data_IF_342929066878
#
_entry.id   IF_342929066878
#
_cell.length_a   1.000
_cell.length_b   1.000
_cell.length_c   1.000
_cell.angle_alpha   90.00
_cell.angle_beta   90.00
_cell.angle_gamma   90.00
#
_symmetry.space_group_name_H-M   'P 1'
#
loop_
_entity.id
_entity.type
_entity.pdbx_description
1 polymer ?
#
# COMPACT_ATOMS: atom_id res chain seq x y z
N UNK A 1 30.91 19.28 -44.05
CA UNK A 1 31.59 18.80 -42.92
C UNK A 1 30.80 20.30 -42.06
N UNK A 2 30.91 21.45 -41.73
CA UNK A 2 30.87 22.03 -40.91
C UNK A 2 29.12 22.39 -40.32
N UNK A 3 28.59 22.36 -41.47
CA UNK A 3 26.91 22.22 -41.92
C UNK A 3 26.39 21.12 -41.41
N UNK A 4 26.91 19.77 -40.98
CA UNK A 4 26.79 18.17 -40.70
C UNK A 4 26.98 18.39 -38.94
N UNK A 5 28.08 19.18 -38.99
CA UNK A 5 28.38 19.09 -37.40
C UNK A 5 26.83 20.23 -36.92
N UNK A 6 26.61 20.85 -37.38
CA UNK A 6 25.67 21.88 -36.51
C UNK A 6 24.31 21.15 -37.02
N UNK A 7 24.02 20.20 -37.56
CA UNK A 7 22.71 19.66 -37.62
C UNK A 7 22.41 18.95 -36.57
N UNK A 8 24.66 17.80 -36.43
CA UNK A 8 24.26 16.79 -35.48
C UNK A 8 24.01 17.96 -34.12
N UNK A 9 24.53 19.03 -33.64
CA UNK A 9 24.15 19.72 -32.67
C UNK A 9 23.00 19.77 -32.08
N UNK A 10 21.91 20.36 -33.22
CA UNK A 10 21.03 20.95 -32.90
C UNK A 10 20.03 19.60 -32.46
N UNK A 11 20.27 18.93 -33.34
CA UNK A 11 19.18 17.47 -33.41
C UNK A 11 19.66 16.66 -31.76
N UNK A 12 20.66 17.14 -31.19
CA UNK A 12 20.64 16.64 -29.58
C UNK A 12 20.11 17.45 -29.01
N UNK A 13 20.17 18.99 -29.11
CA UNK A 13 19.48 19.93 -28.12
C UNK A 13 17.80 19.55 -27.95
N UNK A 14 17.33 18.81 -28.97
CA UNK A 14 15.72 18.46 -28.94
C UNK A 14 15.62 17.12 -28.21
N UNK A 15 16.23 16.26 -27.98
CA UNK A 15 15.91 15.42 -26.87
C UNK A 15 15.76 15.36 -25.55
N UNK A 16 14.91 16.12 -24.95
CA UNK A 16 14.69 16.57 -23.87
C UNK A 16 14.25 15.60 -23.24
N UNK A 17 14.88 14.56 -22.28
CA UNK A 17 13.80 13.86 -21.32
C UNK A 17 12.61 13.87 -21.17
N UNK A 18 11.70 13.33 -21.73
CA UNK A 18 10.15 13.43 -21.14
C UNK A 18 10.25 13.09 -19.58
N UNK A 19 10.19 14.12 -18.46
CA UNK A 19 9.68 13.47 -17.24
C UNK A 19 8.33 13.28 -17.40
N UNK A 20 7.91 12.14 -17.26
CA UNK A 20 6.68 11.81 -17.23
C UNK A 20 6.17 11.10 -15.66
N UNK A 21 5.29 12.42 -14.85
CA UNK A 21 5.24 12.03 -13.67
C UNK A 21 4.51 10.66 -13.12
N UNK A 22 5.64 9.57 -12.95
CA UNK A 22 4.07 8.51 -13.14
C UNK A 22 2.90 8.56 -12.00
N UNK A 23 1.60 7.43 -12.57
CA UNK A 23 0.14 7.83 -11.85
C UNK A 23 0.23 6.26 -11.66
N UNK A 24 -0.03 6.26 -10.58
CA UNK A 24 -0.41 4.69 -9.96
C UNK A 24 -2.25 5.35 -9.62
N UNK A 25 -2.77 4.00 -9.84
CA UNK A 25 -4.51 4.08 -9.51
C UNK A 25 -4.80 3.35 -8.40
N UNK A 26 -5.10 3.67 -7.28
CA UNK A 26 -5.25 2.51 -5.84
C UNK A 26 -6.55 2.73 -5.96
N UNK A 27 -7.25 1.83 -5.56
CA UNK A 27 -8.37 1.61 -5.13
C UNK A 27 -8.63 1.14 -3.74
N UNK A 28 -9.93 2.04 -2.82
CA UNK A 28 -9.73 1.80 -1.22
C UNK A 28 -11.58 1.98 -1.30
N UNK A 29 -11.82 1.49 -0.03
CA UNK A 29 -12.90 1.60 0.39
C UNK A 29 -13.18 2.91 1.32
N UNK A 30 -14.33 3.51 1.82
CA UNK A 30 -14.55 4.37 2.83
C UNK A 30 -14.34 3.78 4.12
N UNK A 31 -13.59 4.43 4.94
CA UNK A 31 -13.45 4.01 6.45
C UNK A 31 -13.19 5.40 7.29
N UNK A 32 -14.32 6.24 7.60
CA UNK A 32 -13.97 7.59 8.70
C UNK A 32 -13.49 6.92 10.16
N UNK A 33 -12.50 7.62 10.76
CA UNK A 33 -11.71 8.71 10.20
C UNK A 33 -10.50 8.31 9.39
N UNK A 34 -10.25 7.49 8.67
CA UNK A 34 -9.19 7.06 8.33
C UNK A 34 -8.88 7.45 6.44
N UNK A 35 -10.10 6.83 6.06
CA UNK A 35 -10.37 7.12 4.47
C UNK A 35 -11.48 7.76 4.53
N UNK A 36 -11.87 8.28 3.44
CA UNK A 36 -12.76 9.03 2.82
C UNK A 36 -13.17 10.10 1.97
N UNK A 37 -13.79 9.74 1.00
CA UNK A 37 -13.69 10.90 0.11
C UNK A 37 -14.08 12.51 0.40
N UNK A 38 -14.85 12.72 1.83
CA UNK A 38 -15.45 13.78 1.81
C UNK A 38 -14.19 14.80 3.09
N UNK A 39 -13.23 13.71 3.21
CA UNK A 39 -12.28 14.14 3.84
C UNK A 39 -11.03 15.07 3.77
N UNK A 40 -10.47 15.91 4.46
CA UNK A 40 -9.51 16.24 3.90
C UNK A 40 -8.13 15.46 3.61
N UNK A 41 -7.62 15.94 2.27
CA UNK A 41 -6.21 14.83 2.33
C UNK A 41 -7.18 13.18 1.94
N UNK A 42 -8.54 13.43 1.51
CA UNK A 42 -9.10 11.75 1.63
C UNK A 42 -8.78 10.77 3.13
N UNK A 43 -8.06 11.69 4.26
CA UNK A 43 -8.37 11.17 5.70
C UNK A 43 -6.25 10.67 5.74
N UNK A 44 -6.26 9.97 6.61
CA UNK A 44 -4.87 10.05 6.90
C UNK A 44 -3.80 8.93 6.43
N UNK A 45 -4.47 7.75 5.91
CA UNK A 45 -4.55 6.81 4.79
C UNK A 45 -3.77 7.04 4.04
N UNK A 46 -4.83 7.94 3.11
CA UNK A 46 -4.41 8.14 1.36
C UNK A 46 -3.41 9.34 1.86
N UNK A 47 -3.27 9.93 2.79
CA UNK A 47 -2.48 11.24 3.04
C UNK A 47 -1.31 10.57 2.92
N UNK A 48 -0.63 9.32 4.02
CA UNK A 48 0.76 9.30 3.95
C UNK A 48 0.92 7.66 2.93
N UNK A 49 0.62 7.97 2.28
CA UNK A 49 0.39 7.47 0.74
C UNK A 49 0.76 8.19 -0.54
N UNK A 50 0.48 9.39 0.12
CA UNK A 50 0.63 10.16 -0.72
C UNK A 50 2.23 10.90 -0.89
N UNK A 51 2.58 10.81 0.45
CA UNK A 51 3.69 10.94 0.66
C UNK A 51 4.87 10.07 0.43
N UNK A 52 4.75 9.03 0.90
CA UNK A 52 5.17 7.64 0.22
C UNK A 52 5.93 7.16 -0.79
N UNK A 53 4.68 7.41 -1.94
CA UNK A 53 4.64 7.92 -3.35
C UNK A 53 5.22 9.22 -3.72
N UNK A 54 4.68 9.72 -3.09
CA UNK A 54 6.03 11.48 -3.60
C UNK A 54 7.30 11.39 -3.17
N UNK A 55 8.02 10.31 -2.84
CA UNK A 55 9.34 10.32 -2.41
C UNK A 55 9.83 9.32 -3.32
N UNK A 56 9.26 8.84 -4.61
CA UNK A 56 9.45 8.17 -6.00
C UNK A 56 9.32 9.17 -6.91
N UNK A 57 8.90 10.03 -6.78
CA UNK A 57 8.61 10.71 -7.67
C UNK A 57 7.08 10.40 -8.49
N UNK A 58 6.04 9.67 -7.40
CA UNK A 58 4.96 8.71 -8.44
C UNK A 58 3.43 9.55 -7.91
N UNK A 59 2.67 10.22 -8.93
CA UNK A 59 1.55 10.57 -7.87
C UNK A 59 0.59 9.28 -8.25
N UNK A 60 -0.82 9.61 -6.82
CA UNK A 60 -1.57 8.94 -6.47
C UNK A 60 -2.91 9.22 -7.21
N UNK A 61 -3.49 8.42 -7.50
CA UNK A 61 -5.44 8.64 -7.83
C UNK A 61 -5.93 7.62 -7.33
N UNK A 62 -7.06 8.41 -6.76
CA UNK A 62 -8.03 7.62 -5.61
C UNK A 62 -9.30 7.04 -6.26
N UNK A 63 -9.39 5.92 -5.98
CA UNK A 63 -10.89 5.48 -6.32
C UNK A 63 -11.56 4.88 -5.19
N UNK A 64 -13.02 5.58 -5.10
CA UNK A 64 -13.78 5.23 -3.85
C UNK A 64 -14.59 4.02 -4.32
N UNK A 65 -14.35 3.03 -3.62
CA UNK A 65 -15.59 1.52 -3.84
C UNK A 65 -15.65 0.99 -2.82
N UNK A 66 -16.92 -0.02 -2.57
CA UNK A 66 -17.10 -0.87 -1.36
C UNK A 66 -15.58 -1.82 -1.58
N UNK A 67 -15.81 -2.04 -0.75
CA UNK A 67 -14.43 -3.25 -0.03
C UNK A 67 -14.18 -4.28 -0.96
N UNK A 68 -15.49 -4.77 -0.89
CA UNK A 68 -15.73 -5.89 -1.92
C UNK A 68 -15.24 -6.05 -3.62
N UNK A 69 -15.68 -4.57 -3.77
CA UNK A 69 -15.47 -4.29 -5.10
C UNK A 69 -14.30 -3.87 -5.59
N UNK A 70 -13.09 -3.39 -4.57
CA UNK A 70 -11.53 -2.53 -4.49
C UNK A 70 -10.84 -3.46 -4.35
N UNK A 71 -11.41 -4.84 -3.42
CA UNK A 71 -10.50 -6.06 -3.95
C UNK A 71 -10.75 -6.74 -5.45
N UNK A 72 -11.51 -6.58 -6.11
CA UNK A 72 -11.92 -7.15 -6.67
C UNK A 72 -11.25 -6.48 -8.13
N UNK A 73 -11.12 -5.34 -8.26
CA UNK A 73 -11.17 -4.21 -9.14
C UNK A 73 -8.99 -4.54 -8.85
N UNK A 74 -8.71 -4.42 -8.36
CA UNK A 74 -7.17 -4.91 -8.33
C UNK A 74 -6.65 -6.48 -8.53
N UNK A 75 -7.97 -7.33 -8.01
CA UNK A 75 -7.43 -8.40 -8.68
C UNK A 75 -7.37 -8.95 -10.04
N UNK A 76 -8.36 -7.99 -10.74
CA UNK A 76 -8.57 -8.27 -12.17
C UNK A 76 -7.84 -7.45 -12.78
N UNK A 77 -6.98 -6.29 -11.88
CA UNK A 77 -5.99 -5.82 -12.73
C UNK A 77 -6.24 -4.23 -13.35
N UNK A 78 -7.72 -3.94 -13.41
CA UNK A 78 -8.45 -3.08 -13.46
C UNK A 78 -8.16 -1.39 -12.88
N UNK A 79 -7.34 -2.03 -11.61
CA UNK A 79 -6.54 -0.68 -10.33
C UNK A 79 -5.14 -1.44 -9.91
N UNK A 80 -4.36 -0.75 -9.84
CA UNK A 80 -2.84 -0.90 -9.98
C UNK A 80 -2.77 -1.77 -8.11
N UNK A 81 -3.48 -1.15 -7.04
CA UNK A 81 -3.21 -1.18 -6.53
C UNK A 81 -4.56 -1.09 -5.26
N UNK A 82 -4.50 -1.35 -3.78
CA UNK A 82 -5.59 -1.19 -3.00
C UNK A 82 -5.23 -1.21 -1.83
N UNK A 83 -5.24 -0.33 -0.97
CA UNK A 83 -4.74 -0.08 0.87
C UNK A 83 -5.39 -0.88 1.73
N UNK A 84 -5.20 -0.73 3.30
CA UNK A 84 -5.45 -0.83 4.07
C UNK A 84 -5.77 -2.76 4.05
N UNK A 85 -5.44 -3.68 3.56
CA UNK A 85 -5.94 -4.65 3.54
C UNK A 85 -5.27 -5.61 4.80
N UNK A 86 -5.85 -6.54 6.22
CA UNK A 86 -5.20 -6.90 6.83
C UNK A 86 -4.60 -8.40 6.00
N UNK A 87 -3.49 -9.06 5.87
CA UNK A 87 -2.74 -10.40 5.29
C UNK A 87 -3.16 -11.47 5.89
N UNK A 88 -3.73 -12.03 4.94
CA UNK A 88 -4.24 -13.54 4.96
C UNK A 88 -3.50 -14.24 3.57
N UNK A 89 -3.38 -15.81 4.26
CA UNK A 89 -2.93 -16.60 2.79
C UNK A 89 -3.48 -16.80 1.67
N UNK A 90 -4.88 -16.32 1.67
CA UNK A 90 -5.77 -16.71 0.70
C UNK A 90 -5.42 -15.33 0.01
N UNK A 91 -5.24 -14.45 0.35
CA UNK A 91 -5.13 -12.84 -0.02
C UNK A 91 -3.47 -12.93 -0.73
N UNK A 92 -2.21 -13.34 -0.01
CA UNK A 92 -1.38 -13.81 -0.65
C UNK A 92 -1.29 -14.36 -1.55
N UNK A 93 -2.07 -15.26 -1.77
CA UNK A 93 -2.53 -16.02 -3.30
C UNK A 93 -2.69 -15.38 -4.47
N UNK A 94 -3.75 -14.26 -4.33
CA UNK A 94 -4.22 -13.59 -5.32
C UNK A 94 -3.26 -12.04 -5.59
N UNK A 95 -2.59 -11.91 -4.51
CA UNK A 95 -2.16 -10.33 -4.56
C UNK A 95 -0.39 -10.25 -4.00
N UNK A 96 0.68 -9.07 -3.94
CA UNK A 96 1.34 -8.78 -3.35
C UNK A 96 1.16 -8.03 -1.93
N UNK A 97 1.84 -7.98 -1.50
CA UNK A 97 2.02 -7.21 -0.07
C UNK A 97 2.94 -6.27 0.31
N UNK A 98 2.90 -4.77 0.73
CA UNK A 98 3.95 -4.47 0.80
C UNK A 98 4.78 -4.87 2.57
N UNK A 99 5.53 -3.82 3.14
CA UNK A 99 6.00 -3.90 4.04
C UNK A 99 4.81 -3.53 5.40
N UNK A 100 4.62 -3.77 6.59
CA UNK A 100 3.43 -3.49 7.51
C UNK A 100 3.34 -1.39 7.09
N UNK A 101 2.35 -0.95 6.88
CA UNK A 101 2.03 0.81 7.15
C UNK A 101 1.25 1.22 8.40
N UNK A 102 0.86 0.72 8.76
CA UNK A 102 -0.46 0.30 9.85
C UNK A 102 -0.44 -0.76 10.40
N UNK A 103 -0.55 -0.97 11.68
CA UNK A 103 -0.54 -1.77 13.00
C UNK A 103 -1.87 -1.39 13.52
N UNK A 104 -2.45 -2.30 13.90
CA UNK A 104 -4.15 -2.04 15.00
C UNK A 104 -4.26 -3.39 15.89
N UNK A 105 -4.47 -2.52 16.86
CA UNK A 105 -4.88 -3.61 18.28
C UNK A 105 -6.44 -3.37 18.39
N UNK A 106 -7.04 -5.08 18.41
CA UNK A 106 -8.37 -5.06 18.80
C UNK A 106 -8.52 -5.08 20.11
N UNK A 107 -9.15 -4.00 20.86
CA UNK A 107 -9.72 -3.95 22.08
C UNK A 107 -11.05 -4.37 22.55
N UNK A 108 -11.24 -5.01 23.49
CA UNK A 108 -12.49 -5.01 23.98
C UNK A 108 -13.06 -4.02 24.94
N UNK A 109 -14.15 -3.44 24.34
CA UNK A 109 -14.79 -2.67 25.49
C UNK A 109 -15.56 -3.27 26.28
N UNK A 110 -16.23 -2.44 27.74
CA UNK A 110 -17.04 -2.99 27.99
C UNK A 110 -17.98 -1.79 29.29
N UNK A 111 -19.14 -1.76 29.45
CA UNK A 111 -19.63 -0.53 30.45
C UNK A 111 -19.14 -0.65 31.80
N UNK A 112 -18.66 0.15 32.20
CA UNK A 112 -18.46 0.24 33.81
C UNK A 112 -19.21 -0.11 34.52
N UNK A 113 -20.04 -0.09 34.45
CA UNK A 113 -21.19 -0.79 35.84
C UNK A 113 -21.59 -1.96 35.31
N UNK A 114 -21.52 -2.42 33.83
CA UNK A 114 -21.28 -3.90 34.12
C UNK A 114 -20.26 -4.74 33.43
N UNK A 115 -19.34 -4.83 34.25
CA UNK A 115 -18.07 -5.72 33.86
C UNK A 115 -18.24 -7.25 33.72
N UNK A 116 -17.49 -7.85 33.06
CA UNK A 116 -17.55 -8.89 32.02
C UNK A 116 -17.00 -9.71 33.11
N UNK A 117 -17.68 -10.73 34.10
CA UNK A 117 -17.09 -11.51 34.62
C UNK A 117 -16.48 -13.03 34.36
N UNK A 118 -15.06 -12.99 34.62
CA UNK A 118 -14.17 -13.92 33.96
C UNK A 118 -13.31 -13.23 33.05
N UNK A 119 -12.41 -13.36 33.70
CA UNK A 119 -11.01 -13.55 32.88
C UNK A 119 -10.99 -14.47 31.98
N UNK A 120 -11.94 -14.89 31.44
CA UNK A 120 -11.36 -15.85 30.01
C UNK A 120 -10.63 -14.80 29.65
N UNK A 121 -9.22 -14.40 29.74
CA UNK A 121 -8.35 -14.33 28.56
C UNK A 121 -9.00 -14.08 27.50
N UNK A 122 -9.47 -13.09 26.92
CA UNK A 122 -9.55 -12.63 25.31
C UNK A 122 -8.37 -13.71 24.46
N UNK A 123 -8.26 -15.03 24.04
CA UNK A 123 -7.47 -15.02 23.33
C UNK A 123 -7.26 -14.27 22.02
N UNK A 124 -6.94 -12.66 21.78
CA UNK A 124 -6.86 -12.18 21.19
C UNK A 124 -5.71 -12.72 20.28
N UNK A 125 -6.07 -12.57 19.53
CA UNK A 125 -5.55 -13.86 18.22
C UNK A 125 -4.43 -14.36 18.63
N UNK A 126 -4.19 -15.57 19.53
CA UNK A 126 -2.74 -15.76 19.87
C UNK A 126 -1.76 -15.43 18.99
N UNK A 127 -1.02 -14.68 19.18
CA UNK A 127 0.21 -14.71 18.35
C UNK A 127 -0.27 -14.45 16.38
N UNK A 128 -1.27 -14.05 16.36
CA UNK A 128 -1.70 -13.86 14.62
C UNK A 128 -1.53 -12.04 14.17
N UNK A 129 -0.21 -11.87 13.80
CA UNK A 129 0.10 -10.88 13.01
C UNK A 129 -0.60 -9.45 13.43
N UNK A 130 -0.80 -8.74 14.17
CA UNK A 130 -0.92 -7.62 14.26
C UNK A 130 -1.44 -6.99 12.92
N UNK A 131 -2.82 -6.84 12.90
CA UNK A 131 -3.46 -6.47 11.12
C UNK A 131 -2.64 -5.37 10.39
N UNK A 132 -1.99 -6.42 9.48
CA UNK A 132 -0.54 -5.48 9.19
C UNK A 132 -1.00 -5.28 7.89
N UNK A 133 -1.97 -3.89 7.95
CA UNK A 133 -2.01 -3.30 6.81
C UNK A 133 -1.40 -3.00 5.21
N UNK A 134 -1.12 -3.55 4.34
CA UNK A 134 -0.38 -3.58 3.49
C UNK A 134 -0.60 -3.10 2.25
N UNK A 135 0.05 -2.18 0.80
CA UNK A 135 -0.34 -2.35 0.23
C UNK A 135 -0.21 -3.54 -1.09
N UNK A 136 -1.17 -3.57 -1.80
CA UNK A 136 -1.89 -4.76 -2.60
C UNK A 136 -1.40 -4.05 -3.53
N UNK A 137 -1.10 -4.57 -4.57
CA UNK A 137 -0.33 -5.00 -6.06
C UNK A 137 -0.76 -5.26 -6.89
N UNK A 138 -1.26 -5.28 -7.93
CA UNK A 138 -1.24 -6.55 -9.32
C UNK A 138 -0.31 -6.56 -10.36
N UNK A 139 0.09 -8.35 -9.72
CA UNK A 139 1.58 -8.79 -9.70
C UNK A 139 2.03 -8.71 -11.25
N UNK A 140 1.26 -7.91 -12.22
CA UNK A 140 1.75 -7.48 -13.60
C UNK A 140 2.34 -6.60 -13.87
N UNK A 141 2.43 -5.57 -12.58
CA UNK A 141 3.29 -4.07 -13.22
C UNK A 141 4.18 -3.99 -11.30
N UNK A 142 4.80 -4.39 -11.38
CA UNK A 142 5.75 -4.64 -9.93
C UNK A 142 7.21 -4.12 -10.51
N UNK A 143 7.37 -3.04 -11.09
CA UNK A 143 9.11 -2.43 -11.73
C UNK A 143 9.60 -1.72 -9.90
N UNK A 144 8.89 -0.88 -9.15
CA UNK A 144 9.33 0.40 -8.47
C UNK A 144 9.44 -0.68 -6.64
N UNK A 145 9.34 -1.62 -5.95
CA UNK A 145 9.43 -2.10 -5.16
C UNK A 145 10.23 -3.24 -5.19
N UNK A 146 11.22 -3.98 -6.41
CA UNK A 146 11.93 -4.82 -6.20
C UNK A 146 13.75 -4.17 -6.60
N UNK A 147 13.57 -3.39 -5.68
CA UNK A 147 15.02 -3.18 -5.34
C UNK A 147 15.08 -3.53 -4.26
N UNK A 148 16.27 -4.68 -3.89
CA UNK A 148 16.88 -5.09 -2.74
C UNK A 148 17.24 -3.95 -1.92
N UNK A 149 16.07 -3.51 -0.72
CA UNK A 149 16.58 -2.56 0.25
C UNK A 149 17.64 -3.20 1.23
N UNK A 150 18.81 -3.14 0.67
CA UNK A 150 20.08 -3.99 1.37
C UNK A 150 20.07 -2.98 2.73
N UNK A 151 19.29 -2.27 3.24
CA UNK A 151 19.13 -1.46 4.65
C UNK A 151 18.11 -1.60 6.14
N UNK A 152 17.95 -2.88 5.97
CA UNK A 152 17.20 -3.17 7.22
C UNK A 152 17.07 -4.39 7.70
N UNK A 153 17.96 -4.53 8.38
CA UNK A 153 18.67 -6.00 9.15
C UNK A 153 16.89 -5.87 10.24
N UNK A 154 15.97 -6.84 9.84
CA UNK A 154 15.15 -7.79 10.93
C UNK A 154 15.06 -9.22 10.12
N UNK A 155 15.93 -9.37 11.15
CA UNK A 155 16.34 -11.31 10.95
C UNK A 155 14.42 -11.80 11.67
N UNK A 156 14.60 -12.35 10.40
CA UNK A 156 13.26 -13.59 10.34
C UNK A 156 14.30 -15.04 10.85
N UNK A 157 14.64 -15.06 12.32
CA UNK A 157 14.91 -16.31 12.73
C UNK A 157 13.64 -17.08 12.81
N UNK A 158 13.98 -18.32 11.83
CA UNK A 158 12.57 -19.27 11.64
C UNK A 158 12.45 -19.90 13.16
N UNK A 159 11.24 -19.92 13.24
CA UNK A 159 10.77 -20.94 14.47
C UNK A 159 11.01 -22.97 13.69
N UNK A 160 12.13 -23.14 14.38
CA UNK A 160 12.17 -24.34 14.93
C UNK A 160 10.84 -25.18 15.36
N UNK A 161 9.96 -26.32 14.67
CA UNK A 161 9.36 -27.42 15.65
C UNK A 161 9.79 -27.94 15.65
N UNK A 162 9.79 -27.94 17.18
CA UNK A 162 9.68 -29.57 17.89
C UNK A 162 8.48 -29.81 18.42
#
# INVERSE_FOLDING_TARGET
MRRLLTALLLCAGLCQPAQSQEQIRIAIGEWPPFIGEALPHYGVVPQLLNEAFATQGVSVEYGFFPWKRAYTEVKQGRWQASAIWGRTPEREADCLFSAVVYRDEVVLFYRRDKPIAGTAVWPGPSSSTACASAFRWARQRCRYWNKPNSAAGYSTKPAEMS
#
